data_IF_583675216216
#
_entry.id   IF_583675216216
#
_cell.length_a   1.000
_cell.length_b   1.000
_cell.length_c   1.000
_cell.angle_alpha   90.00
_cell.angle_beta   90.00
_cell.angle_gamma   90.00
#
_symmetry.space_group_name_H-M   'P 1'
#
loop_
_entity.id
_entity.type
_entity.pdbx_description
1 polymer ?
#
# COMPACT_ATOMS: atom_id res chain seq x y z
N UNK A 1 24.84 -9.54 19.58
CA UNK A 1 23.61 -10.05 19.98
C UNK A 1 22.57 -10.09 19.13
N UNK A 2 22.42 -10.60 17.85
CA UNK A 2 21.03 -10.20 16.86
C UNK A 2 19.99 -10.67 17.78
N UNK A 3 19.66 -9.87 18.56
CA UNK A 3 18.00 -9.73 19.28
C UNK A 3 17.00 -10.19 17.96
N UNK A 4 15.96 -11.22 18.14
CA UNK A 4 15.68 -11.72 16.56
C UNK A 4 14.39 -10.74 16.61
N UNK A 5 14.40 -9.76 16.04
CA UNK A 5 13.52 -8.58 16.03
C UNK A 5 11.86 -8.92 15.94
N UNK A 6 11.67 -10.21 15.02
CA UNK A 6 10.29 -10.67 14.74
C UNK A 6 9.78 -11.25 16.15
N UNK A 7 10.74 -11.86 17.11
CA UNK A 7 10.41 -12.81 18.15
C UNK A 7 10.24 -10.95 19.89
N UNK A 8 10.90 -10.00 19.13
CA UNK A 8 10.27 -8.69 19.97
C UNK A 8 9.33 -8.34 19.70
N UNK A 9 8.73 -8.15 18.59
CA UNK A 9 7.78 -7.83 17.99
C UNK A 9 6.27 -8.43 18.06
N UNK A 10 6.76 -9.70 17.84
CA UNK A 10 5.22 -10.80 18.67
C UNK A 10 5.19 -10.45 19.76
N UNK A 11 5.99 -10.18 20.61
CA UNK A 11 5.95 -10.19 22.06
C UNK A 11 5.17 -9.23 22.20
N UNK A 12 6.05 -7.85 21.75
CA UNK A 12 5.08 -6.28 22.21
C UNK A 12 3.62 -6.21 21.34
N UNK A 13 3.40 -7.04 20.27
CA UNK A 13 2.37 -7.27 19.56
C UNK A 13 1.01 -7.41 20.54
N UNK A 14 1.63 -8.86 21.08
CA UNK A 14 0.50 -9.80 22.51
C UNK A 14 0.37 -8.41 23.49
N UNK A 15 1.53 -8.48 24.36
CA UNK A 15 1.74 -7.51 25.52
C UNK A 15 0.47 -6.52 24.67
N UNK A 16 0.15 -5.20 23.60
CA UNK A 16 -0.93 -4.26 23.88
C UNK A 16 -1.97 -5.21 23.69
N UNK A 17 -1.79 -5.83 22.85
CA UNK A 17 -3.35 -6.43 23.05
C UNK A 17 -4.21 -7.02 24.15
N UNK A 18 -2.65 -7.79 25.19
CA UNK A 18 -3.66 -8.39 26.61
C UNK A 18 -3.68 -7.19 26.75
N UNK A 19 -2.88 -6.26 26.92
CA UNK A 19 -3.20 -4.67 27.95
C UNK A 19 -4.18 -4.14 27.41
N UNK A 20 -5.08 -4.34 26.01
CA UNK A 20 -5.92 -3.54 25.52
C UNK A 20 -7.03 -4.65 26.38
N UNK A 21 -7.36 -5.68 26.27
CA UNK A 21 -7.95 -6.54 26.41
C UNK A 21 -8.67 -6.21 28.11
N UNK A 22 -7.57 -6.18 28.82
CA UNK A 22 -7.46 -6.07 30.36
C UNK A 22 -8.07 -4.53 30.38
N UNK A 23 -7.71 -3.68 30.16
CA UNK A 23 -8.21 -2.41 30.22
C UNK A 23 -9.83 -2.24 29.77
N UNK A 24 -10.00 -2.73 28.62
CA UNK A 24 -11.71 -2.45 28.11
C UNK A 24 -12.25 -3.44 29.18
N UNK A 25 -12.22 -4.60 29.20
CA UNK A 25 -12.72 -5.95 29.94
C UNK A 25 -12.86 -5.98 31.18
N UNK A 26 -11.83 -5.35 31.92
CA UNK A 26 -11.09 -5.22 33.09
C UNK A 26 -11.14 -6.75 33.70
N UNK A 27 -11.04 -7.99 33.33
CA UNK A 27 -10.50 -9.03 33.32
C UNK A 27 -9.20 -9.35 32.50
N UNK A 28 -8.62 -10.42 33.25
CA UNK A 28 -7.15 -10.71 32.79
C UNK A 28 -7.48 -11.91 31.49
N UNK A 29 -7.56 -11.48 30.58
CA UNK A 29 -7.84 -11.91 29.42
C UNK A 29 -6.35 -11.82 28.60
N UNK A 30 -5.67 -12.88 29.01
CA UNK A 30 -4.98 -13.41 27.73
C UNK A 30 -4.41 -13.93 26.42
N UNK A 31 -3.89 -13.88 25.33
CA UNK A 31 -4.45 -14.54 24.39
C UNK A 31 -3.24 -15.33 24.08
N UNK A 32 -3.52 -16.82 23.78
CA UNK A 32 -2.41 -17.82 23.24
C UNK A 32 -1.66 -17.26 22.24
N UNK A 33 -0.03 -17.57 22.31
CA UNK A 33 0.58 -16.83 21.27
C UNK A 33 0.18 -17.65 20.05
N UNK A 34 0.00 -19.50 20.36
CA UNK A 34 0.16 -19.96 18.76
C UNK A 34 -1.08 -19.51 17.99
N UNK A 35 -2.55 -18.93 18.76
CA UNK A 35 -3.56 -18.32 18.02
C UNK A 35 -3.37 -16.94 17.95
N UNK A 36 -2.77 -16.23 18.38
CA UNK A 36 -2.47 -14.79 17.62
C UNK A 36 -1.53 -14.40 16.70
N UNK A 37 -0.61 -15.81 16.93
CA UNK A 37 0.51 -15.77 15.61
C UNK A 37 -0.60 -16.18 13.72
N UNK A 38 -1.44 -17.34 14.53
CA UNK A 38 -2.41 -17.55 13.36
C UNK A 38 -3.42 -16.89 12.91
N UNK A 39 -3.58 -15.50 13.53
CA UNK A 39 -4.42 -14.62 13.08
C UNK A 39 -4.03 -13.41 11.72
N UNK A 40 -4.90 -13.67 10.98
CA UNK A 40 -4.19 -13.37 9.17
C UNK A 40 -3.74 -11.97 8.96
N UNK A 41 -4.55 -11.52 9.67
CA UNK A 41 -3.45 -9.54 10.08
C UNK A 41 -2.02 -9.82 10.35
N UNK A 42 -1.86 -10.34 11.75
CA UNK A 42 -0.68 -10.79 12.58
C UNK A 42 0.64 -11.07 11.41
N UNK A 43 0.00 -12.21 10.56
CA UNK A 43 1.16 -13.33 9.89
C UNK A 43 0.88 -12.09 8.96
N UNK A 44 0.44 -11.42 8.06
CA UNK A 44 0.75 -10.20 7.13
C UNK A 44 1.80 -9.22 7.75
N UNK A 45 1.41 -8.85 8.76
CA UNK A 45 2.09 -7.39 9.54
C UNK A 45 3.93 -7.89 10.19
N UNK A 46 3.81 -9.43 10.33
CA UNK A 46 5.34 -9.90 10.56
C UNK A 46 6.13 -10.09 9.11
N UNK A 47 5.05 -10.76 7.73
CA UNK A 47 5.72 -10.51 6.52
C UNK A 47 6.50 -9.11 5.93
N UNK A 48 5.79 -7.99 6.71
CA UNK A 48 6.43 -6.71 6.15
C UNK A 48 7.22 -5.95 7.50
N UNK A 49 7.86 -7.10 8.63
CA UNK A 49 8.95 -6.17 9.76
C UNK A 49 9.60 -5.02 9.87
N UNK A 50 10.28 -6.01 8.39
CA UNK A 50 11.62 -4.83 7.70
C UNK A 50 11.18 -4.16 8.15
N UNK A 51 10.19 -3.33 7.25
CA UNK A 51 9.69 -1.90 6.85
C UNK A 51 9.08 -1.80 7.83
N UNK A 52 8.05 -2.01 8.76
CA UNK A 52 7.01 -1.65 9.68
C UNK A 52 7.84 -1.49 11.07
N UNK A 53 8.56 -2.26 11.04
CA UNK A 53 9.33 -2.31 12.85
C UNK A 53 10.91 -1.85 12.79
N UNK A 54 11.45 -3.11 11.91
CA UNK A 54 13.34 -3.11 12.03
C UNK A 54 14.06 -1.69 11.49
N UNK A 55 13.53 -1.43 10.40
CA UNK A 55 14.01 -0.09 9.78
C UNK A 55 13.70 1.23 10.01
N UNK A 56 12.35 1.37 10.64
CA UNK A 56 12.30 2.83 11.73
C UNK A 56 13.28 2.57 12.91
N UNK A 57 13.26 1.31 13.36
CA UNK A 57 14.10 1.61 14.77
C UNK A 57 15.95 1.80 14.60
N UNK A 58 16.52 1.04 13.30
CA UNK A 58 17.86 1.27 12.71
C UNK A 58 17.80 2.95 12.29
N UNK A 59 16.97 3.42 11.51
CA UNK A 59 17.08 4.64 10.91
C UNK A 59 17.04 5.78 12.44
N UNK A 60 16.41 5.44 13.60
CA UNK A 60 16.69 6.23 14.71
C UNK A 60 17.93 6.26 15.06
N UNK A 61 18.44 5.13 15.44
CA UNK A 61 19.85 4.77 15.73
C UNK A 61 21.12 5.62 14.72
N UNK A 62 20.60 5.99 13.33
CA UNK A 62 21.40 5.87 12.63
C UNK A 62 20.87 6.30 11.52
N UNK A 63 20.84 7.62 10.77
CA UNK A 63 19.95 8.55 9.92
C UNK A 63 20.43 7.51 8.51
N UNK A 64 21.93 6.97 8.47
CA UNK A 64 21.91 6.35 6.99
C UNK A 64 22.38 5.24 7.42
N UNK A 65 21.76 4.46 8.50
CA UNK A 65 21.56 2.97 8.78
C UNK A 65 21.65 2.00 7.01
N UNK A 66 22.16 0.36 7.28
CA UNK A 66 22.51 0.53 5.99
C UNK A 66 20.38 -0.68 5.74
N UNK A 67 20.20 -0.90 6.77
CA UNK A 67 18.94 -1.79 6.73
C UNK A 67 17.62 -0.08 6.00
N UNK A 68 17.96 1.01 6.01
CA UNK A 68 16.92 2.20 5.36
C UNK A 68 17.73 2.34 4.37
N UNK A 69 19.09 2.41 4.16
CA UNK A 69 19.40 2.35 2.86
C UNK A 69 18.94 1.13 1.68
N UNK A 70 19.20 0.09 2.33
CA UNK A 70 18.80 -1.40 1.08
C UNK A 70 17.55 -1.23 0.57
N UNK A 71 16.25 -0.32 1.63
CA UNK A 71 15.00 -0.26 1.39
C UNK A 71 14.96 0.84 0.56
N UNK A 72 15.66 2.05 0.76
CA UNK A 72 14.95 3.31 0.09
C UNK A 72 16.07 4.21 -0.83
N UNK A 73 17.34 3.24 -1.00
CA UNK A 73 18.34 4.13 -1.91
C UNK A 73 17.56 3.29 -3.48
N UNK A 74 17.80 4.42 -4.55
CA UNK A 74 18.50 5.66 -4.48
C UNK A 74 17.81 7.11 -4.21
N UNK A 75 16.26 6.67 -4.04
CA UNK A 75 15.38 7.52 -4.22
C UNK A 75 15.45 8.81 -2.54
N UNK A 76 16.36 8.28 -1.58
CA UNK A 76 16.43 8.75 -0.06
C UNK A 76 17.65 8.26 0.08
N UNK A 77 18.52 8.68 0.96
CA UNK A 77 20.12 8.83 0.95
C UNK A 77 20.20 8.70 2.17
N UNK A 78 19.44 8.87 3.01
CA UNK A 78 19.36 9.55 4.80
C UNK A 78 17.89 9.20 5.32
N UNK A 79 17.15 8.95 6.73
CA UNK A 79 16.28 8.99 6.98
C UNK A 79 16.11 10.64 7.87
N UNK A 80 15.66 11.37 7.03
CA UNK A 80 15.12 12.43 7.30
C UNK A 80 14.17 12.65 8.50
N UNK A 81 14.21 13.75 9.48
CA UNK A 81 13.31 13.26 10.87
C UNK A 81 11.81 13.25 11.13
N UNK A 82 11.23 14.20 9.11
CA UNK A 82 10.07 14.04 8.34
C UNK A 82 9.48 12.74 8.36
N UNK A 83 10.53 12.28 7.91
CA UNK A 83 10.46 10.49 6.94
C UNK A 83 10.65 9.34 8.04
N UNK A 84 11.13 9.94 9.09
CA UNK A 84 11.14 8.85 10.20
C UNK A 84 9.82 8.96 11.10
N UNK A 85 9.66 10.13 11.26
CA UNK A 85 7.77 10.55 12.03
C UNK A 85 7.27 9.50 10.81
N UNK A 86 6.70 9.45 9.86
CA UNK A 86 5.82 9.32 9.07
C UNK A 86 5.99 7.69 9.48
N UNK A 87 7.02 6.90 9.63
CA UNK A 87 7.32 5.81 9.57
C UNK A 87 6.88 5.00 11.06
N UNK A 88 7.09 6.16 12.18
CA UNK A 88 6.44 5.85 13.42
C UNK A 88 4.67 5.77 13.35
N UNK A 89 4.37 6.98 13.03
CA UNK A 89 2.97 7.03 12.30
C UNK A 89 2.23 5.77 11.89
N UNK A 90 3.09 5.51 10.86
CA UNK A 90 2.24 4.03 9.87
C UNK A 90 3.03 3.13 11.19
N UNK A 91 4.17 2.76 12.01
CA UNK A 91 3.97 1.58 12.69
C UNK A 91 2.67 1.62 14.03
N UNK A 92 2.74 3.25 14.40
CA UNK A 92 1.55 2.55 15.79
C UNK A 92 -0.21 2.66 14.77
N UNK A 93 -0.35 2.93 13.38
CA UNK A 93 -1.32 2.66 13.00
C UNK A 93 -1.46 1.79 12.60
N UNK A 94 -0.50 0.84 11.92
CA UNK A 94 -0.31 -0.66 11.82
C UNK A 94 -0.79 -1.74 13.28
N UNK A 95 0.03 -1.37 14.53
CA UNK A 95 -0.37 -1.95 15.73
C UNK A 95 -1.48 -1.84 16.02
N UNK A 96 -2.62 -0.47 15.62
CA UNK A 96 -3.68 -0.22 16.58
C UNK A 96 -4.48 -0.93 15.39
N UNK A 97 -4.36 -0.96 14.15
CA UNK A 97 -5.51 -2.12 13.22
C UNK A 97 -4.79 -3.16 13.79
N UNK A 98 -3.74 -4.08 13.73
CA UNK A 98 -3.68 -5.45 14.36
C UNK A 98 -4.46 -5.66 15.89
N UNK A 99 -4.17 -4.64 16.79
CA UNK A 99 -4.97 -4.86 17.93
C UNK A 99 -6.15 -5.00 17.44
N UNK A 100 -7.30 -3.94 16.66
CA UNK A 100 -8.64 -3.54 16.58
C UNK A 100 -8.65 -5.18 15.94
N UNK A 101 -8.51 -5.62 14.77
CA UNK A 101 -8.30 -6.58 13.93
C UNK A 101 -8.43 -7.92 14.64
N UNK A 102 -7.22 -8.42 15.78
CA UNK A 102 -7.32 -9.50 16.36
C UNK A 102 -9.04 -9.39 17.66
N UNK A 103 -9.35 -8.26 17.97
CA UNK A 103 -10.11 -7.85 18.93
C UNK A 103 -11.73 -8.03 18.87
N UNK A 104 -11.86 -7.64 17.31
CA UNK A 104 -13.12 -8.10 16.60
C UNK A 104 -13.43 -9.00 16.38
N UNK A 105 -11.92 -10.38 15.70
CA UNK A 105 -12.32 -11.44 15.17
C UNK A 105 -13.07 -11.96 16.07
N UNK A 106 -11.77 -12.21 16.95
CA UNK A 106 -11.89 -13.31 18.12
C UNK A 106 -12.72 -13.31 19.08
N UNK A 107 -13.12 -11.86 19.75
CA UNK A 107 -14.15 -11.35 20.58
C UNK A 107 -15.59 -11.02 20.84
N UNK A 108 -15.57 -10.62 19.06
CA UNK A 108 -16.79 -10.19 19.09
C UNK A 108 -18.08 -11.27 19.38
N UNK A 109 -17.99 -12.36 19.33
CA UNK A 109 -19.19 -13.37 19.59
C UNK A 109 -19.63 -13.14 20.94
N UNK A 110 -19.04 -12.75 21.91
CA UNK A 110 -19.16 -11.89 23.40
C UNK A 110 -20.05 -10.75 23.46
N UNK A 111 -21.51 -10.88 23.87
CA UNK A 111 -22.32 -9.95 23.90
C UNK A 111 -21.78 -8.82 24.54
N UNK A 112 -21.02 -8.66 25.90
CA UNK A 112 -20.72 -7.67 26.93
C UNK A 112 -20.06 -7.22 25.90
N UNK A 113 -18.65 -7.23 25.02
CA UNK A 113 -17.94 -6.84 23.91
C UNK A 113 -18.26 -6.07 23.50
N UNK A 114 -19.82 -6.62 22.58
CA UNK A 114 -20.38 -5.56 21.52
C UNK A 114 -20.89 -4.51 22.17
N UNK A 115 -21.45 -4.53 23.60
CA UNK A 115 -21.49 -2.95 24.37
C UNK A 115 -20.68 -2.30 24.33
N UNK A 116 -19.46 -2.29 24.66
CA UNK A 116 -18.36 -1.62 25.46
C UNK A 116 -18.05 -1.16 23.92
N UNK A 117 -17.18 -1.88 22.96
CA UNK A 117 -16.72 -1.08 21.74
C UNK A 117 -17.59 -0.40 20.64
N UNK A 118 -18.92 -0.46 20.38
CA UNK A 118 -19.48 -0.25 19.45
C UNK A 118 -21.03 0.04 19.43
N UNK A 119 -21.81 0.57 18.60
CA UNK A 119 -22.26 2.03 18.91
C UNK A 119 -23.60 0.94 19.16
N UNK A 120 -24.51 1.26 19.13
CA UNK A 120 -25.86 0.43 19.42
C UNK A 120 -26.45 -0.44 17.82
N UNK A 121 -26.17 0.28 17.09
CA UNK A 121 -26.31 -0.10 15.97
C UNK A 121 -25.74 -1.40 15.61
N UNK A 122 -24.43 -1.93 15.93
CA UNK A 122 -24.26 -3.32 16.44
C UNK A 122 -24.49 -4.45 17.47
N UNK A 123 -25.03 -4.29 17.73
CA UNK A 123 -26.07 -4.91 18.92
C UNK A 123 -26.95 -6.18 18.47
N UNK A 124 -27.02 -5.87 16.73
CA UNK A 124 -27.69 -7.15 15.87
C UNK A 124 -26.71 -7.87 15.70
N UNK A 125 -26.80 -9.33 16.16
CA UNK A 125 -25.32 -10.15 15.65
C UNK A 125 -25.46 -10.12 13.70
N UNK A 126 -26.30 -9.59 13.17
CA UNK A 126 -26.20 -9.74 11.22
C UNK A 126 -25.25 -8.33 11.21
N UNK A 127 -25.61 -7.42 11.94
CA UNK A 127 -25.22 -6.19 11.60
C UNK A 127 -23.13 -5.98 11.86
N UNK A 128 -23.22 -6.77 13.25
CA UNK A 128 -21.32 -7.36 13.73
C UNK A 128 -21.19 -8.20 12.79
N UNK A 129 -21.59 -9.22 12.03
CA UNK A 129 -20.98 -9.99 11.24
C UNK A 129 -20.88 -9.68 9.86
N UNK A 130 -21.65 -8.54 9.30
CA UNK A 130 -21.25 -8.06 8.31
C UNK A 130 -20.01 -6.92 8.07
N UNK A 131 -19.94 -6.22 9.40
CA UNK A 131 -18.90 -5.39 9.38
C UNK A 131 -17.58 -6.75 9.74
N UNK A 132 -17.62 -7.60 10.44
CA UNK A 132 -16.56 -8.18 10.54
C UNK A 132 -16.51 -9.00 9.11
N UNK A 133 -17.10 -8.92 8.66
CA UNK A 133 -16.95 -9.87 6.95
C UNK A 133 -16.08 -8.88 6.12
N UNK A 134 -16.36 -7.55 5.68
CA UNK A 134 -16.08 -6.31 5.20
C UNK A 134 -14.38 -6.06 5.69
N UNK A 135 -14.16 -6.02 7.42
CA UNK A 135 -12.98 -6.08 7.48
C UNK A 135 -12.00 -6.77 7.28
N UNK A 136 -12.66 -8.35 6.68
CA UNK A 136 -11.75 -9.31 6.62
C UNK A 136 -11.96 -8.87 5.00
N UNK A 137 -12.54 -8.67 3.71
CA UNK A 137 -12.84 -8.79 2.70
C UNK A 137 -11.63 -7.59 2.52
N UNK A 138 -11.52 -6.43 3.35
CA UNK A 138 -10.33 -5.39 3.29
C UNK A 138 -8.95 -5.70 3.03
N UNK A 139 -8.87 -6.37 4.28
CA UNK A 139 -7.14 -6.93 4.63
C UNK A 139 -7.08 -8.27 3.38
N UNK A 140 -7.99 -9.00 3.17
CA UNK A 140 -7.67 -9.66 1.96
C UNK A 140 -7.48 -8.92 0.50
N UNK A 141 -8.14 -7.60 0.15
CA UNK A 141 -7.35 -6.57 -0.44
C UNK A 141 -6.36 -6.60 -0.52
N UNK A 142 -6.12 -5.92 0.86
CA UNK A 142 -4.74 -5.15 0.88
C UNK A 142 -3.44 -6.42 0.84
N UNK A 143 -3.66 -7.38 1.15
CA UNK A 143 -2.53 -8.47 1.08
C UNK A 143 -2.77 -9.13 -0.70
N UNK A 144 -3.61 -9.36 -1.20
CA UNK A 144 -3.28 -10.22 -2.40
C UNK A 144 -3.49 -9.06 -3.47
N UNK A 145 -3.90 -7.79 -3.33
CA UNK A 145 -4.21 -6.79 -4.86
C UNK A 145 -2.84 -5.58 -4.40
N UNK A 146 -3.21 -5.26 -3.60
CA UNK A 146 -2.65 -3.65 -2.77
C UNK A 146 -1.41 -3.99 -2.78
N UNK A 147 -0.82 -4.94 -2.19
CA UNK A 147 0.34 -5.25 -1.66
C UNK A 147 1.09 -5.66 -3.12
N UNK A 148 1.13 -6.65 -3.79
CA UNK A 148 1.59 -7.33 -4.97
C UNK A 148 1.69 -6.39 -6.23
N UNK A 149 0.91 -5.73 -6.16
CA UNK A 149 0.79 -4.16 -6.96
C UNK A 149 1.79 -3.19 -6.37
N UNK A 150 2.21 -2.83 -5.42
CA UNK A 150 2.42 -2.15 -4.38
C UNK A 150 4.58 -2.76 -5.07
N UNK A 151 4.88 -4.06 -4.64
CA UNK A 151 5.94 -4.78 -5.11
C UNK A 151 6.51 -3.97 -6.63
N UNK A 152 5.57 -4.49 -7.42
CA UNK A 152 5.67 -4.25 -8.85
C UNK A 152 6.00 -3.03 -8.92
N UNK A 153 5.23 -1.94 -8.54
CA UNK A 153 5.43 -0.24 -8.40
C UNK A 153 6.88 -0.21 -7.62
N UNK A 154 7.46 -0.67 -7.03
CA UNK A 154 8.41 -0.51 -6.11
C UNK A 154 7.94 0.38 -5.02
N UNK A 155 6.01 0.63 -4.87
CA UNK A 155 5.97 1.52 -4.15
C UNK A 155 5.19 1.12 -2.11
N UNK A 156 5.74 2.04 -1.68
CA UNK A 156 4.77 1.21 -0.08
C UNK A 156 3.63 2.16 0.26
N UNK A 157 2.77 2.41 0.83
CA UNK A 157 1.97 3.29 1.45
C UNK A 157 1.23 3.17 2.84
N UNK A 158 2.22 4.66 3.34
CA UNK A 158 2.09 4.51 4.84
C UNK A 158 1.12 5.56 4.86
N UNK A 159 0.65 5.12 6.03
CA UNK A 159 -0.44 5.94 7.02
C UNK A 159 0.28 6.97 7.90
N UNK A 160 0.50 8.13 8.01
CA UNK A 160 0.12 9.30 8.63
C UNK A 160 -0.76 10.07 9.56
N UNK A 161 -0.30 10.38 10.92
CA UNK A 161 -0.98 10.98 11.99
C UNK A 161 -0.98 12.63 11.45
N UNK A 162 -2.15 13.57 11.37
CA UNK A 162 -2.69 14.74 11.28
C UNK A 162 -3.26 15.23 12.28
N UNK A 163 -3.53 16.43 12.20
CA UNK A 163 -4.44 17.17 13.02
C UNK A 163 -6.11 16.92 12.82
N UNK A 164 -6.12 16.46 11.42
CA UNK A 164 -7.59 16.35 10.80
C UNK A 164 -7.68 15.16 10.42
N UNK A 165 -6.67 14.11 11.08
CA UNK A 165 -6.85 12.61 10.94
C UNK A 165 -6.04 11.85 10.54
N UNK A 166 -6.45 10.41 9.99
CA UNK A 166 -5.53 9.73 9.40
C UNK A 166 -5.27 9.94 7.95
N UNK A 167 -4.28 10.02 7.36
CA UNK A 167 -3.93 10.05 5.87
C UNK A 167 -2.91 9.48 5.33
N UNK A 168 -3.05 9.47 3.53
CA UNK A 168 -2.15 7.93 3.07
C UNK A 168 -1.38 8.72 2.27
N UNK A 169 0.17 8.38 2.40
CA UNK A 169 1.38 8.86 1.29
C UNK A 169 1.77 7.61 0.79
N UNK A 170 2.27 7.66 -0.56
CA UNK A 170 3.44 6.76 -0.78
C UNK A 170 4.20 6.83 -0.98
N UNK A 171 5.32 6.14 -1.14
CA UNK A 171 6.88 6.43 -0.70
C UNK A 171 7.19 5.42 -1.48
N UNK A 172 8.68 5.74 -2.22
CA UNK A 172 9.52 4.56 -2.89
C UNK A 172 9.80 3.43 -1.91
N UNK A 173 10.29 2.17 -1.91
CA UNK A 173 10.37 1.16 -1.57
C UNK A 173 10.87 0.51 -2.23
N UNK A 174 12.16 -0.18 -2.48
CA UNK A 174 12.88 -0.75 -2.94
C UNK A 174 12.89 -2.50 -2.46
N UNK A 175 12.22 -3.69 -2.95
CA UNK A 175 11.67 -5.12 -2.37
C UNK A 175 11.65 -6.07 -3.26
N UNK A 176 12.46 -6.24 -4.18
CA UNK A 176 12.68 -7.26 -4.86
C UNK A 176 12.92 -8.66 -4.59
N UNK A 177 13.11 -9.04 -3.22
CA UNK A 177 13.18 -10.26 -2.66
C UNK A 177 11.48 -10.29 -2.38
N UNK A 178 10.69 -9.77 -1.88
CA UNK A 178 9.59 -10.24 -1.68
C UNK A 178 8.59 -10.60 -3.43
N UNK A 179 9.05 -9.46 -4.34
CA UNK A 179 8.32 -9.79 -5.35
C UNK A 179 8.64 -11.02 -6.11
N UNK A 180 9.76 -11.51 -5.80
CA UNK A 180 10.53 -13.06 -6.30
C UNK A 180 9.57 -14.15 -5.51
N UNK A 181 9.25 -14.02 -4.18
CA UNK A 181 8.18 -14.86 -3.35
C UNK A 181 6.60 -14.84 -3.78
N UNK A 182 6.48 -14.07 -4.66
CA UNK A 182 4.90 -13.96 -5.42
C UNK A 182 4.90 -15.37 -5.65
N UNK A 183 3.40 -15.70 -5.36
CA UNK A 183 3.18 -17.19 -5.97
C UNK A 183 1.39 -17.29 -6.15
N UNK A 184 1.06 -18.11 -6.77
CA UNK A 184 -0.50 -18.33 -7.66
C UNK A 184 -0.94 -17.21 -7.49
N UNK A 185 -2.08 -16.51 -6.90
CA UNK A 185 -2.94 -15.42 -7.09
C UNK A 185 -2.42 -13.86 -7.04
N UNK A 186 -1.22 -13.81 -6.23
CA UNK A 186 -0.43 -12.39 -6.17
C UNK A 186 0.01 -12.32 -7.58
N UNK A 187 0.73 -13.09 -7.69
CA UNK A 187 1.55 -13.35 -9.18
C UNK A 187 0.86 -12.98 -10.77
N UNK A 188 -0.73 -13.77 -10.45
CA UNK A 188 -1.54 -13.46 -11.44
C UNK A 188 -2.12 -11.97 -11.47
N UNK A 189 -2.25 -11.30 -10.09
CA UNK A 189 -2.44 -9.99 -10.08
C UNK A 189 -1.40 -9.08 -10.68
N UNK A 190 -0.15 -8.97 -10.30
CA UNK A 190 0.96 -8.60 -11.02
C UNK A 190 1.06 -8.77 -12.03
N UNK A 191 0.77 -9.90 -12.68
CA UNK A 191 0.87 -10.18 -14.35
C UNK A 191 -0.21 -9.39 -14.97
N UNK A 192 -1.70 -9.02 -14.38
CA UNK A 192 -2.31 -8.45 -14.93
C UNK A 192 -1.88 -6.82 -15.27
N UNK A 193 -1.60 -6.32 -14.05
CA UNK A 193 -0.84 -4.95 -14.08
C UNK A 193 0.52 -4.79 -14.97
N UNK A 194 1.39 -5.92 -15.06
CA UNK A 194 2.06 -5.77 -16.47
C UNK A 194 1.38 -5.82 -17.72
N UNK A 195 0.11 -6.19 -17.65
CA UNK A 195 -0.37 -6.50 -19.26
C UNK A 195 -0.93 -5.26 -19.49
N UNK A 196 -1.59 -4.73 -18.62
CA UNK A 196 -2.28 -3.52 -18.82
C UNK A 196 -1.06 -2.11 -19.15
N UNK A 197 0.17 -2.34 -18.70
CA UNK A 197 1.27 -1.18 -18.66
C UNK A 197 1.51 -1.80 -20.18
N UNK A 198 1.41 -2.80 -20.62
CA UNK A 198 2.57 -3.24 -21.86
C UNK A 198 1.27 -2.63 -22.88
N UNK A 199 0.19 -2.83 -22.53
CA UNK A 199 -1.03 -2.78 -23.27
C UNK A 199 -1.23 -1.20 -23.69
N UNK A 200 -0.65 -0.35 -22.35
CA UNK A 200 -0.45 1.21 -22.47
C UNK A 200 0.21 1.77 -23.62
N UNK A 201 1.27 1.70 -23.26
CA UNK A 201 2.86 1.58 -23.77
C UNK A 201 2.54 1.42 -25.56
N UNK A 202 1.72 0.48 -26.25
CA UNK A 202 1.05 0.28 -27.17
C UNK A 202 0.29 1.02 -27.95
N UNK A 203 -0.52 1.21 -27.16
CA UNK A 203 -1.71 2.09 -27.17
C UNK A 203 -1.11 3.23 -27.89
N UNK A 204 -0.54 4.02 -26.45
CA UNK A 204 0.49 5.01 -27.05
C UNK A 204 1.16 5.34 -28.15
N UNK A 205 2.03 3.93 -28.52
CA UNK A 205 2.71 4.23 -30.01
C UNK A 205 1.76 4.06 -31.21
N UNK A 206 1.13 3.37 -31.14
CA UNK A 206 -0.29 3.51 -32.05
C UNK A 206 -0.49 5.36 -32.51
N UNK A 207 -1.12 5.85 -31.59
CA UNK A 207 -1.73 7.08 -31.50
C UNK A 207 -0.71 8.03 -31.94
N UNK A 208 0.81 8.18 -31.28
CA UNK A 208 1.67 8.61 -32.34
C UNK A 208 2.11 8.39 -33.34
N UNK A 209 2.29 7.48 -34.00
CA UNK A 209 2.38 7.14 -35.46
C UNK A 209 0.73 7.65 -36.29
N UNK A 210 -0.23 7.53 -35.66
CA UNK A 210 -1.38 7.53 -36.24
C UNK A 210 -1.09 9.60 -36.45
N UNK A 211 -1.04 10.71 -35.01
CA UNK A 211 -0.83 11.56 -35.26
C UNK A 211 0.19 12.57 -36.18
N UNK A 212 1.16 11.44 -36.49
CA UNK A 212 2.75 11.81 -37.13
C UNK A 212 1.74 11.54 -38.43
N UNK A 213 1.14 10.79 -39.41
CA UNK A 213 0.83 10.83 -40.28
C UNK A 213 -0.25 11.84 -40.51
N UNK A 214 -0.99 11.83 -39.92
CA UNK A 214 -1.92 12.76 -39.92
C UNK A 214 -1.69 14.26 -40.00
N UNK A 215 -0.29 14.43 -39.57
CA UNK A 215 0.58 15.69 -39.33
C UNK A 215 0.98 15.78 -40.75
N UNK A 216 1.66 14.85 -41.31
CA UNK A 216 2.50 14.66 -42.65
C UNK A 216 1.30 15.16 -43.58
N UNK A 217 0.45 14.39 -43.84
CA UNK A 217 -0.79 14.87 -44.80
C UNK A 217 -1.13 16.08 -44.52
N UNK A 218 -1.50 17.14 -43.31
CA UNK A 218 -1.89 17.87 -43.24
C UNK A 218 -0.75 19.33 -43.68
N UNK A 219 0.60 18.70 -43.33
CA UNK A 219 1.76 19.69 -43.77
C UNK A 219 1.74 19.45 -44.89
N UNK A 220 2.38 18.41 -46.14
CA UNK A 220 3.15 18.01 -47.14
C UNK A 220 1.96 18.14 -47.89
N UNK A 221 0.85 17.26 -48.18
CA UNK A 221 -0.19 17.44 -49.35
C UNK A 221 -0.77 18.54 -49.18
N UNK A 222 -1.35 19.50 -48.03
CA UNK A 222 -2.52 20.02 -48.10
C UNK A 222 -1.55 21.55 -48.09
N UNK A 223 -0.41 21.70 -47.43
CA UNK A 223 0.46 22.52 -47.79
C UNK A 223 0.91 22.65 -48.96
N UNK A 224 1.00 22.01 -49.83
CA UNK A 224 1.87 21.72 -51.38
C UNK A 224 0.36 22.07 -51.87
N UNK A 225 -0.68 21.72 -51.49
CA UNK A 225 -1.65 21.91 -52.85
C UNK A 225 -1.96 23.64 -52.56
N UNK A 226 -2.08 24.26 -50.99
CA UNK A 226 -2.08 25.25 -51.07
C UNK A 226 -1.18 25.97 -51.51
N UNK A 227 -0.25 25.89 -51.71
CA UNK A 227 1.14 26.38 -52.44
C UNK A 227 0.94 26.48 -53.53
N UNK A 228 0.39 25.46 -54.22
CA UNK A 228 0.18 25.35 -56.13
C UNK A 228 -1.22 26.31 -56.10
N UNK A 229 -2.06 26.22 -55.76
CA UNK A 229 -3.00 27.29 -56.02
C UNK A 229 -3.03 28.99 -55.84
N UNK A 230 -2.47 29.28 -54.70
CA UNK A 230 -1.51 30.34 -54.21
C UNK A 230 -0.76 31.09 -55.69
N UNK A 231 0.38 30.25 -56.25
CA UNK A 231 1.33 30.31 -57.45
C UNK A 231 0.43 30.52 -58.36
N UNK A 232 -0.65 29.67 -58.80
CA UNK A 232 -1.62 29.82 -59.82
C UNK A 232 -2.20 30.98 -59.99
N UNK A 233 -2.80 31.82 -58.90
CA UNK A 233 -3.08 33.02 -58.32
C UNK A 233 -2.61 34.06 -58.86
N UNK A 234 -1.17 34.11 -58.29
CA UNK A 234 -0.21 34.96 -58.74
C UNK A 234 -0.10 35.29 -60.06
N UNK A 235 0.19 34.09 -61.00
CA UNK A 235 0.84 33.84 -62.39
C UNK A 235 -0.70 34.47 -62.74
N UNK A 236 -1.85 34.40 -62.89
CA UNK A 236 -3.16 35.06 -63.26
C UNK A 236 -3.05 36.39 -63.13
N UNK A 237 -2.77 36.68 -62.09
CA UNK A 237 -2.69 38.21 -61.67
C UNK A 237 -1.93 39.09 -62.19
N UNK A 238 -0.40 38.34 -63.35
CA UNK A 238 0.34 38.78 -63.70
C UNK A 238 -0.04 39.16 -65.50
N UNK A 239 -1.06 38.73 -65.89
CA UNK A 239 -1.59 38.34 -67.09
C UNK A 239 -2.62 39.31 -66.92
#
# INVERSE_FOLDING_TARGET
MQLNGEAIFILLLKEICDSFLIKQYGCDVRLKLNEFTKSFYVKNLLEEIDIIFKVPFYAILNSKAAEFLLVYYPVYNYASENFLEALIDHLVIEIANCVAYVTLVNFSFLYSFRQTLYRSKFLSLRNFEQFKNNLIWQVRIKIYIQRPTSFYSSSYRLFLLRTTGIYTRTIYANRPQYFNSLTKFPLFVVTIVELKDFIGSRFDELVYFLSKGLRFILTSVLGQFIGLVWRGIREGLKK
#
